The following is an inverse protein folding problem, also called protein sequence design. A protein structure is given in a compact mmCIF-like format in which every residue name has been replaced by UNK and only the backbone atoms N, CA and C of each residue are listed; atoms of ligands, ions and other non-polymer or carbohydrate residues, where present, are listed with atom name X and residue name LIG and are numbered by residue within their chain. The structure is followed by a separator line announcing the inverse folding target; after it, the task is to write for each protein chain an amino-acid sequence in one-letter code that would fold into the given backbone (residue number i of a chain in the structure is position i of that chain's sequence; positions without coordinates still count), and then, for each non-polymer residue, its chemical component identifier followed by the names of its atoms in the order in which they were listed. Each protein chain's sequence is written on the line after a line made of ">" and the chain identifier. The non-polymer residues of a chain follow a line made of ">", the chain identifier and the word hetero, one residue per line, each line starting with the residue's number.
data_IF_527906673308
#
_entry.id   IF_527906673308
#
_cell.length_a   1.000
_cell.length_b   1.000
_cell.length_c   1.000
_cell.angle_alpha   90.00
_cell.angle_beta   90.00
_cell.angle_gamma   90.00
#
_symmetry.space_group_name_H-M   'P 1'
#
loop_
_entity.id
_entity.type
_entity.pdbx_description
1 polymer ?
2 non-polymer ?
3 water ?
#
# COMPACT_ATOMS: atom_id res chain seq x y z
N UNK A 2 -10.68 8.89 -8.34
CA UNK A 2 -9.81 9.81 -7.55
C UNK A 2 -9.00 9.11 -6.47
N UNK A 3 -7.95 8.39 -6.89
CA UNK A 3 -7.02 7.75 -5.94
C UNK A 3 -5.72 8.54 -5.88
N UNK A 4 -5.00 8.36 -4.77
CA UNK A 4 -3.62 8.83 -4.70
C UNK A 4 -2.73 7.60 -4.85
N UNK A 5 -1.86 7.66 -5.84
CA UNK A 5 -0.90 6.61 -6.07
C UNK A 5 0.39 6.92 -5.33
N UNK A 6 0.82 5.94 -4.53
CA UNK A 6 1.99 6.06 -3.65
C UNK A 6 3.12 5.22 -4.23
N UNK A 7 4.27 5.87 -4.47
CA UNK A 7 5.40 5.22 -5.13
C UNK A 7 6.31 4.53 -4.10
N UNK A 8 6.18 3.21 -4.00
CA UNK A 8 6.96 2.43 -3.04
C UNK A 8 8.15 1.77 -3.72
N UNK A 9 9.35 2.28 -3.40
CA UNK A 9 10.60 1.88 -4.03
C UNK A 9 10.98 0.46 -3.67
N UNK A 10 11.18 -0.36 -4.69
CA UNK A 10 11.64 -1.74 -4.54
C UNK A 10 13.16 -1.75 -4.52
N UNK A 11 13.73 -2.08 -3.36
CA UNK A 11 15.17 -1.93 -3.11
C UNK A 11 15.97 -3.22 -3.28
N UNK A 12 15.37 -4.36 -2.96
CA UNK A 12 15.96 -5.68 -3.21
C UNK A 12 14.79 -6.60 -3.53
N UNK A 13 14.88 -7.34 -4.64
CA UNK A 13 13.77 -8.25 -4.99
C UNK A 13 13.99 -9.64 -4.41
N UNK A 14 12.88 -10.34 -4.15
CA UNK A 14 12.92 -11.70 -3.60
C UNK A 14 13.76 -12.61 -4.49
N UNK A 15 14.38 -13.66 -3.91
CA UNK A 15 15.24 -14.57 -4.66
C UNK A 15 14.55 -15.10 -5.92
N UNK A 16 13.31 -15.56 -5.78
CA UNK A 16 12.51 -16.12 -6.88
C UNK A 16 12.16 -15.09 -7.95
N UNK A 17 12.33 -13.81 -7.63
CA UNK A 17 12.15 -12.71 -8.59
C UNK A 17 13.47 -12.26 -9.20
N UNK A 18 14.60 -12.64 -8.60
CA UNK A 18 15.91 -12.20 -9.08
C UNK A 18 16.27 -12.72 -10.47
N UNK A 19 15.98 -13.99 -10.74
CA UNK A 19 16.22 -14.56 -12.08
C UNK A 19 15.49 -13.76 -13.17
N UNK A 20 14.25 -13.37 -12.88
CA UNK A 20 13.39 -12.66 -13.83
C UNK A 20 13.85 -11.24 -14.12
N UNK A 21 14.22 -10.50 -13.07
CA UNK A 21 14.74 -9.15 -13.20
C UNK A 21 16.11 -9.11 -13.88
N UNK A 22 16.93 -10.14 -13.66
CA UNK A 22 18.25 -10.25 -14.29
C UNK A 22 18.08 -10.39 -15.80
N UNK A 23 17.10 -11.19 -16.21
CA UNK A 23 16.88 -11.56 -17.60
C UNK A 23 16.49 -10.36 -18.48
N UNK A 24 15.65 -9.47 -17.95
CA UNK A 24 15.25 -8.27 -18.70
C UNK A 24 16.13 -7.06 -18.41
N UNK A 25 17.34 -7.30 -17.91
CA UNK A 25 18.31 -6.23 -17.60
C UNK A 25 17.74 -5.08 -16.75
N UNK A 26 16.85 -5.42 -15.82
CA UNK A 26 16.30 -4.42 -14.92
C UNK A 26 17.01 -4.44 -13.58
N UNK A 27 17.81 -3.41 -13.31
CA UNK A 27 18.58 -3.29 -12.09
C UNK A 27 17.80 -2.42 -11.10
N UNK A 28 17.26 -3.05 -10.05
CA UNK A 28 16.49 -2.32 -9.04
C UNK A 28 17.34 -1.36 -8.19
N UNK A 29 18.65 -1.38 -8.44
CA UNK A 29 19.59 -0.49 -7.75
C UNK A 29 19.98 0.74 -8.58
N UNK A 30 20.08 0.59 -9.90
CA UNK A 30 20.37 1.72 -10.80
C UNK A 30 19.16 2.15 -11.65
N UNK A 31 18.02 1.51 -11.41
CA UNK A 31 16.71 1.96 -11.90
C UNK A 31 15.77 2.17 -10.74
N UNK A 32 14.76 3.01 -10.93
CA UNK A 32 13.77 3.28 -9.90
C UNK A 32 12.53 2.43 -10.17
N UNK A 33 12.53 1.21 -9.63
CA UNK A 33 11.38 0.33 -9.75
C UNK A 33 10.43 0.55 -8.59
N UNK A 34 9.19 0.92 -8.89
CA UNK A 34 8.16 1.19 -7.88
C UNK A 34 6.98 0.25 -7.93
N UNK A 35 6.59 -0.26 -6.77
CA UNK A 35 5.25 -0.78 -6.61
C UNK A 35 4.39 0.45 -6.35
N UNK A 36 3.30 0.63 -7.08
CA UNK A 36 2.43 1.80 -6.91
C UNK A 36 1.11 1.44 -6.20
N UNK A 37 1.02 1.83 -4.94
CA UNK A 37 -0.16 1.57 -4.11
C UNK A 37 -1.25 2.61 -4.33
N UNK A 38 -2.50 2.19 -4.37
CA UNK A 38 -3.61 3.11 -4.51
C UNK A 38 -4.23 3.34 -3.14
N UNK A 39 -4.23 4.60 -2.71
CA UNK A 39 -4.82 4.99 -1.42
C UNK A 39 -5.79 6.18 -1.50
N UNK A 40 -6.69 6.23 -0.52
CA UNK A 40 -7.55 7.38 -0.29
C UNK A 40 -7.14 8.09 1.00
N UNK A 41 -6.04 7.62 1.59
CA UNK A 41 -5.63 8.13 2.90
C UNK A 41 -4.12 8.44 2.97
N UNK A 42 -3.66 9.43 2.18
CA UNK A 42 -2.24 9.83 2.19
C UNK A 42 -1.74 10.23 3.58
N UNK A 43 -2.66 10.68 4.44
CA UNK A 43 -2.27 11.11 5.78
C UNK A 43 -1.82 9.96 6.69
N UNK A 44 -2.08 8.72 6.26
CA UNK A 44 -1.72 7.55 7.06
C UNK A 44 -0.34 6.96 6.72
N UNK A 45 0.31 7.49 5.68
CA UNK A 45 1.55 6.92 5.14
C UNK A 45 2.64 6.77 6.18
N UNK A 46 2.62 7.62 7.21
CA UNK A 46 3.56 7.49 8.35
C UNK A 46 3.51 6.10 8.98
N UNK A 47 2.38 5.41 8.84
CA UNK A 47 2.17 4.16 9.57
C UNK A 47 2.20 2.89 8.74
N UNK A 48 2.82 2.94 7.55
CA UNK A 48 3.00 1.75 6.71
C UNK A 48 3.91 0.73 7.38
N UNK A 49 3.51 -0.54 7.38
CA UNK A 49 4.31 -1.63 8.00
C UNK A 49 4.75 -2.71 6.99
N UNK A 50 4.23 -2.61 5.77
CA UNK A 50 4.62 -3.45 4.64
C UNK A 50 3.81 -2.99 3.45
N UNK A 51 4.00 -3.63 2.30
CA UNK A 51 3.13 -3.39 1.17
C UNK A 51 2.53 -4.70 0.66
N UNK A 52 1.21 -4.69 0.42
CA UNK A 52 0.53 -5.90 -0.01
C UNK A 52 0.48 -6.03 -1.54
N UNK A 53 0.62 -7.28 -2.00
CA UNK A 53 0.22 -7.67 -3.35
C UNK A 53 -0.65 -8.94 -3.23
N UNK A 54 -1.41 -9.24 -4.27
CA UNK A 54 -2.22 -10.46 -4.30
C UNK A 54 -1.46 -11.63 -4.92
N UNK A 55 -1.49 -12.81 -4.25
CA UNK A 55 -0.94 -14.05 -4.80
C UNK A 55 -1.61 -14.43 -6.13
N UNK A 56 -2.79 -13.87 -6.37
CA UNK A 56 -3.64 -14.26 -7.49
C UNK A 56 -3.58 -13.33 -8.70
N UNK A 57 -2.77 -12.28 -8.62
CA UNK A 57 -2.69 -11.28 -9.67
C UNK A 57 -1.35 -11.30 -10.41
N UNK A 58 -1.39 -11.27 -11.75
CA UNK A 58 -0.21 -11.06 -12.58
C UNK A 58 0.00 -9.57 -12.84
N UNK A 59 1.05 -9.01 -12.25
CA UNK A 59 1.30 -7.56 -12.37
C UNK A 59 2.17 -7.29 -13.58
N UNK A 60 2.07 -6.08 -14.11
CA UNK A 60 2.94 -5.66 -15.20
C UNK A 60 4.05 -4.82 -14.63
N UNK A 61 5.21 -4.85 -15.29
CA UNK A 61 6.29 -3.94 -14.99
C UNK A 61 6.36 -2.96 -16.16
N UNK A 62 5.99 -1.71 -15.89
CA UNK A 62 5.76 -0.75 -16.95
C UNK A 62 6.81 0.34 -16.96
N UNK A 63 7.23 0.73 -18.15
CA UNK A 63 8.13 1.86 -18.36
C UNK A 63 7.38 3.17 -18.05
N UNK A 64 7.70 3.77 -16.91
CA UNK A 64 7.00 4.98 -16.48
C UNK A 64 7.76 6.24 -16.84
N UNK A 65 8.72 6.12 -17.76
CA UNK A 65 9.47 7.26 -18.25
C UNK A 65 10.57 7.72 -17.32
N UNK A 66 11.57 8.40 -17.88
CA UNK A 66 12.67 9.02 -17.13
C UNK A 66 13.40 8.11 -16.14
N UNK A 67 13.43 6.81 -16.39
CA UNK A 67 14.08 5.87 -15.46
C UNK A 67 13.20 5.24 -14.39
N UNK A 68 11.96 5.72 -14.25
CA UNK A 68 11.01 5.09 -13.33
C UNK A 68 10.28 3.95 -14.02
N UNK A 69 9.96 2.92 -13.24
CA UNK A 69 9.15 1.80 -13.70
C UNK A 69 8.09 1.52 -12.66
N UNK A 70 6.87 1.23 -13.11
CA UNK A 70 5.76 0.98 -12.19
C UNK A 70 5.32 -0.47 -12.24
N UNK A 71 5.10 -1.05 -11.06
CA UNK A 71 4.43 -2.34 -10.94
C UNK A 71 2.99 -2.12 -10.50
N UNK A 72 2.07 -2.30 -11.43
CA UNK A 72 0.63 -2.28 -11.18
C UNK A 72 -0.04 -3.37 -12.03
N UNK A 73 -1.37 -3.48 -11.96
CA UNK A 73 -2.14 -4.28 -12.92
C UNK A 73 -2.14 -3.56 -14.28
N UNK A 74 -2.42 -4.28 -15.37
CA UNK A 74 -2.47 -3.64 -16.69
C UNK A 74 -3.63 -2.66 -16.80
N UNK A 75 -4.73 -2.99 -16.13
CA UNK A 75 -5.92 -2.13 -16.00
C UNK A 75 -5.56 -0.71 -15.54
N UNK A 76 -4.78 -0.61 -14.47
CA UNK A 76 -4.43 0.68 -13.87
C UNK A 76 -3.41 1.49 -14.66
N UNK A 77 -2.45 0.81 -15.30
CA UNK A 77 -1.47 1.52 -16.11
C UNK A 77 -2.07 2.02 -17.43
N UNK A 78 -3.06 1.29 -17.95
CA UNK A 78 -3.87 1.73 -19.10
C UNK A 78 -4.61 3.03 -18.79
N UNK A 79 -5.21 3.10 -17.61
CA UNK A 79 -5.89 4.30 -17.14
C UNK A 79 -4.96 5.48 -17.00
N UNK A 80 -3.79 5.24 -16.42
CA UNK A 80 -2.74 6.24 -16.25
C UNK A 80 -2.27 6.81 -17.59
N UNK A 81 -2.20 5.96 -18.62
CA UNK A 81 -1.78 6.39 -19.96
C UNK A 81 -2.80 7.33 -20.64
N UNK A 82 -4.01 7.41 -20.09
CA UNK A 82 -5.03 8.32 -20.62
C UNK A 82 -5.15 9.63 -19.83
N UNK A 83 -4.25 9.83 -18.87
CA UNK A 83 -4.22 11.08 -18.11
C UNK A 83 -2.81 11.68 -17.96
N UNK A 84 -1.97 11.48 -18.98
CA UNK A 84 -0.58 11.98 -19.01
C UNK A 84 0.27 11.63 -17.78
N UNK A 85 0.26 10.34 -17.42
CA UNK A 85 1.06 9.85 -16.32
C UNK A 85 2.08 8.82 -16.80
N UNK A 86 2.07 8.56 -18.11
CA UNK A 86 2.94 7.58 -18.75
C UNK A 86 3.70 8.23 -19.91
N UNK A 87 4.77 7.56 -20.42
CA UNK A 87 5.58 8.10 -21.53
C UNK A 87 4.81 8.39 -22.83
N UNK A 88 3.94 7.46 -23.24
CA UNK A 88 3.12 7.66 -24.44
C UNK A 88 1.65 7.39 -24.14
N UNK A 89 0.80 8.33 -24.54
CA UNK A 89 -0.64 8.19 -24.35
C UNK A 89 -1.17 6.99 -25.13
N UNK A 90 -1.94 6.15 -24.47
CA UNK A 90 -2.53 4.97 -25.10
C UNK A 90 -1.61 3.77 -25.22
N UNK A 91 -0.37 3.90 -24.74
CA UNK A 91 0.60 2.80 -24.76
C UNK A 91 0.82 2.27 -23.35
N UNK A 92 0.62 0.97 -23.17
CA UNK A 92 0.64 0.37 -21.84
C UNK A 92 1.12 -1.09 -21.87
N UNK A 93 1.99 -1.38 -22.84
CA UNK A 93 2.65 -2.69 -22.91
C UNK A 93 3.62 -2.87 -21.75
N UNK A 94 3.40 -3.93 -20.93
CA UNK A 94 4.37 -4.21 -19.89
C UNK A 94 5.67 -4.71 -20.50
N UNK A 95 6.80 -4.36 -19.90
CA UNK A 95 8.09 -4.89 -20.34
C UNK A 95 8.13 -6.39 -20.07
N UNK A 96 7.44 -6.79 -19.02
CA UNK A 96 7.15 -8.19 -18.71
C UNK A 96 6.12 -8.25 -17.59
N UNK A 97 5.56 -9.43 -17.36
CA UNK A 97 4.63 -9.59 -16.25
C UNK A 97 5.29 -10.32 -15.09
N UNK A 98 4.74 -10.11 -13.89
CA UNK A 98 5.17 -10.82 -12.69
C UNK A 98 3.99 -11.10 -11.75
N UNK A 99 3.89 -12.34 -11.30
CA UNK A 99 2.84 -12.76 -10.40
C UNK A 99 3.13 -12.30 -8.98
N UNK A 100 2.07 -11.94 -8.26
CA UNK A 100 2.18 -11.54 -6.86
C UNK A 100 3.08 -12.40 -5.98
N UNK A 101 2.99 -13.72 -6.12
CA UNK A 101 3.77 -14.64 -5.26
C UNK A 101 5.29 -14.48 -5.46
N UNK A 102 5.70 -14.24 -6.70
CA UNK A 102 7.10 -14.02 -7.06
C UNK A 102 7.72 -12.83 -6.33
N UNK A 103 6.89 -11.84 -6.02
CA UNK A 103 7.33 -10.62 -5.33
C UNK A 103 7.36 -10.74 -3.80
N UNK A 104 6.67 -11.73 -3.25
CA UNK A 104 6.58 -11.89 -1.80
C UNK A 104 7.99 -12.01 -1.19
N UNK A 105 8.30 -11.15 -0.22
CA UNK A 105 9.58 -11.17 0.49
C UNK A 105 10.57 -10.12 0.03
N UNK A 106 10.22 -9.42 -1.06
CA UNK A 106 11.04 -8.32 -1.57
C UNK A 106 11.20 -7.23 -0.48
N UNK A 107 12.28 -6.47 -0.55
CA UNK A 107 12.44 -5.33 0.35
C UNK A 107 12.04 -4.03 -0.34
N UNK A 108 11.46 -3.12 0.43
CA UNK A 108 10.88 -1.88 -0.09
C UNK A 108 11.12 -0.67 0.81
N UNK A 109 11.14 0.51 0.21
CA UNK A 109 11.07 1.78 0.95
C UNK A 109 9.73 2.41 0.67
N UNK A 110 9.00 2.75 1.73
CA UNK A 110 7.69 3.36 1.56
C UNK A 110 7.71 4.80 2.05
N UNK A 111 7.20 5.74 1.21
CA UNK A 111 7.19 7.18 1.57
C UNK A 111 6.63 7.47 2.97
N UNK A 112 7.45 8.17 3.77
CA UNK A 112 7.02 8.70 5.06
C UNK A 112 6.91 7.67 6.18
N UNK A 113 7.14 6.40 5.88
CA UNK A 113 6.94 5.33 6.87
C UNK A 113 7.97 5.42 7.98
N UNK A 114 7.51 5.48 9.24
CA UNK A 114 8.45 5.52 10.37
C UNK A 114 9.12 4.17 10.66
N UNK A 115 8.42 3.08 10.33
CA UNK A 115 8.98 1.74 10.46
C UNK A 115 10.00 1.50 9.38
N UNK A 116 11.06 0.78 9.71
CA UNK A 116 12.09 0.49 8.72
C UNK A 116 12.08 -0.98 8.35
N UNK A 117 12.85 -1.34 7.33
CA UNK A 117 12.99 -2.73 6.89
C UNK A 117 11.67 -3.38 6.47
N UNK A 118 10.89 -2.67 5.64
CA UNK A 118 9.60 -3.13 5.15
C UNK A 118 9.71 -4.19 4.06
N UNK A 119 8.74 -5.11 4.03
CA UNK A 119 8.69 -6.21 3.06
C UNK A 119 7.36 -6.20 2.26
N UNK A 120 7.35 -6.91 1.13
CA UNK A 120 6.13 -7.15 0.40
C UNK A 120 5.52 -8.44 0.96
N UNK A 121 4.22 -8.40 1.21
CA UNK A 121 3.52 -9.49 1.87
C UNK A 121 2.22 -9.78 1.12
N UNK A 122 1.68 -11.01 1.26
CA UNK A 122 0.50 -11.41 0.53
C UNK A 122 -0.82 -10.97 1.17
N UNK A 123 -1.72 -10.47 0.33
CA UNK A 123 -3.09 -10.19 0.73
C UNK A 123 -3.98 -10.87 -0.28
N UNK A 124 -4.71 -11.87 0.20
CA UNK A 124 -5.64 -12.66 -0.63
C UNK A 124 -6.89 -11.90 -1.01
N UNK A 125 -7.19 -10.83 -0.29
CA UNK A 125 -8.47 -10.15 -0.46
C UNK A 125 -8.36 -8.86 -1.30
N UNK A 126 -7.29 -8.75 -2.10
CA UNK A 126 -7.15 -7.62 -3.04
C UNK A 126 -8.16 -7.82 -4.17
N UNK A 127 -8.89 -6.74 -4.47
CA UNK A 127 -9.82 -6.75 -5.59
C UNK A 127 -9.07 -6.33 -6.85
N UNK A 128 -8.95 -7.28 -7.78
CA UNK A 128 -8.08 -7.14 -8.96
C UNK A 128 -8.49 -5.99 -9.87
N UNK A 129 -9.79 -5.70 -9.89
CA UNK A 129 -10.37 -4.65 -10.75
C UNK A 129 -10.36 -3.25 -10.11
N UNK A 130 -9.86 -3.13 -8.89
CA UNK A 130 -9.90 -1.85 -8.15
C UNK A 130 -8.49 -1.28 -7.93
N UNK A 131 -8.34 0.02 -8.15
CA UNK A 131 -7.06 0.68 -7.96
C UNK A 131 -5.97 0.04 -8.80
N UNK A 132 -4.80 -0.16 -8.18
CA UNK A 132 -3.65 -0.69 -8.90
C UNK A 132 -3.40 -2.17 -8.61
N UNK A 133 -4.20 -2.73 -7.70
CA UNK A 133 -4.00 -4.10 -7.22
C UNK A 133 -2.86 -4.18 -6.21
N UNK A 134 -2.24 -3.04 -5.97
CA UNK A 134 -1.18 -2.89 -4.95
C UNK A 134 -1.82 -2.12 -3.81
N UNK A 135 -1.65 -2.65 -2.60
CA UNK A 135 -2.30 -2.10 -1.41
C UNK A 135 -1.30 -1.93 -0.28
N UNK A 136 -1.13 -0.71 0.17
CA UNK A 136 -0.16 -0.44 1.20
C UNK A 136 -0.78 -0.63 2.58
N UNK A 137 0.02 -1.11 3.53
CA UNK A 137 -0.50 -1.69 4.76
C UNK A 137 -0.36 -0.75 5.96
N UNK A 138 -1.51 -0.36 6.51
CA UNK A 138 -1.55 0.59 7.63
C UNK A 138 -2.43 -0.01 8.76
N UNK A 139 -1.86 -0.87 9.62
CA UNK A 139 -2.66 -1.67 10.60
C UNK A 139 -3.39 -0.87 11.66
N UNK A 140 -2.89 0.33 11.95
CA UNK A 140 -3.50 1.17 12.95
C UNK A 140 -4.88 1.69 12.54
N UNK A 141 -5.08 1.95 11.24
CA UNK A 141 -6.25 2.69 10.79
C UNK A 141 -7.06 2.01 9.68
N UNK A 142 -6.54 0.89 9.19
CA UNK A 142 -7.25 0.12 8.20
C UNK A 142 -7.72 -1.23 8.75
N UNK A 143 -9.05 -1.41 8.88
CA UNK A 143 -9.53 -2.70 9.36
C UNK A 143 -9.02 -3.89 8.54
N UNK A 144 -9.13 -3.82 7.21
CA UNK A 144 -8.63 -4.88 6.34
C UNK A 144 -7.15 -5.20 6.56
N UNK A 145 -6.33 -4.17 6.75
CA UNK A 145 -4.89 -4.33 6.91
C UNK A 145 -4.57 -4.92 8.26
N UNK A 146 -5.34 -4.54 9.27
CA UNK A 146 -5.17 -5.11 10.59
C UNK A 146 -5.49 -6.60 10.55
N UNK A 147 -6.66 -6.96 10.03
CA UNK A 147 -7.07 -8.36 10.02
C UNK A 147 -6.09 -9.29 9.26
N UNK A 148 -5.60 -8.83 8.11
CA UNK A 148 -4.62 -9.58 7.30
C UNK A 148 -3.27 -9.75 8.01
N UNK A 149 -2.75 -8.64 8.54
CA UNK A 149 -1.53 -8.63 9.37
C UNK A 149 -1.58 -9.64 10.53
N UNK A 150 -2.65 -9.55 11.34
CA UNK A 150 -2.85 -10.48 12.46
C UNK A 150 -2.80 -11.94 11.99
N UNK A 151 -3.48 -12.19 10.88
CA UNK A 151 -3.57 -13.52 10.27
C UNK A 151 -2.21 -13.98 9.72
N UNK A 152 -1.44 -13.04 9.16
CA UNK A 152 -0.10 -13.37 8.69
C UNK A 152 0.85 -13.70 9.85
N UNK A 153 0.88 -12.82 10.86
CA UNK A 153 1.69 -13.02 12.07
C UNK A 153 1.30 -14.27 12.88
N UNK A 154 0.00 -14.58 12.92
CA UNK A 154 -0.48 -15.75 13.67
C UNK A 154 -0.23 -17.08 12.97
N UNK A 155 -0.21 -17.08 11.64
CA UNK A 155 0.04 -18.30 10.88
C UNK A 155 1.11 -18.11 9.79
N UNK A 156 2.34 -17.68 10.19
CA UNK A 156 3.35 -17.28 9.20
C UNK A 156 3.88 -18.44 8.35
N UNK A 157 4.06 -19.59 8.98
CA UNK A 157 4.53 -20.80 8.29
C UNK A 157 3.46 -21.27 7.29
N UNK A 158 2.20 -21.17 7.68
CA UNK A 158 1.05 -21.50 6.83
C UNK A 158 0.98 -20.66 5.55
N UNK A 159 1.35 -19.39 5.63
CA UNK A 159 1.25 -18.46 4.49
C UNK A 159 2.51 -18.40 3.61
N UNK A 160 3.54 -19.15 4.00
CA UNK A 160 4.80 -19.16 3.26
C UNK A 160 5.68 -17.95 3.50
N UNK A 161 5.43 -17.25 4.61
CA UNK A 161 6.21 -16.05 4.93
C UNK A 161 7.11 -16.27 6.15
N UNK A 162 8.01 -15.32 6.40
CA UNK A 162 8.82 -15.30 7.62
C UNK A 162 8.19 -14.35 8.63
N UNK A 163 8.18 -14.77 9.89
CA UNK A 163 7.59 -13.99 10.99
C UNK A 163 8.23 -12.61 11.12
N UNK A 164 9.55 -12.57 10.91
CA UNK A 164 10.33 -11.33 10.93
C UNK A 164 9.77 -10.27 9.98
N UNK A 165 9.15 -10.72 8.90
CA UNK A 165 8.65 -9.83 7.85
C UNK A 165 7.45 -9.00 8.26
N UNK A 166 6.69 -9.49 9.25
CA UNK A 166 5.46 -8.81 9.66
C UNK A 166 5.65 -8.03 10.97
N UNK A 167 5.37 -6.73 10.91
CA UNK A 167 5.44 -5.90 12.12
C UNK A 167 4.09 -5.90 12.81
N UNK A 168 4.10 -6.17 14.11
CA UNK A 168 2.87 -6.26 14.91
C UNK A 168 2.75 -5.12 15.90
N UNK A 169 3.89 -4.54 16.27
CA UNK A 169 3.94 -3.37 17.12
C UNK A 169 3.52 -2.14 16.33
N UNK A 170 2.30 -1.69 16.59
CA UNK A 170 1.72 -0.61 15.83
C UNK A 170 2.02 0.71 16.52
N UNK A 171 2.61 1.66 15.81
CA UNK A 171 2.77 3.00 16.36
C UNK A 171 1.55 3.86 15.97
N UNK A 172 0.87 4.44 16.98
CA UNK A 172 -0.33 5.24 16.70
C UNK A 172 -0.02 6.44 15.79
N UNK A 173 -1.00 6.82 14.99
CA UNK A 173 -0.81 7.71 13.85
C UNK A 173 -1.91 8.77 13.92
N UNK A 174 -3.15 8.32 14.13
CA UNK A 174 -4.33 9.18 14.22
C UNK A 174 -5.10 8.99 15.54
N UNK A 175 -5.24 10.07 16.31
CA UNK A 175 -6.06 10.01 17.52
C UNK A 175 -7.53 10.28 17.17
N UNK A 176 -8.41 9.38 17.60
CA UNK A 176 -9.85 9.65 17.55
C UNK A 176 -10.37 9.66 18.98
N UNK A 177 -11.41 10.45 19.25
CA UNK A 177 -12.02 10.39 20.58
C UNK A 177 -12.96 9.19 20.77
N UNK A 178 -13.39 8.59 19.67
CA UNK A 178 -14.39 7.53 19.68
C UNK A 178 -13.80 6.12 19.70
N UNK A 179 -12.68 5.93 18.99
CA UNK A 179 -12.04 4.61 18.85
C UNK A 179 -10.57 4.59 19.30
N UNK A 180 -10.16 5.61 20.06
CA UNK A 180 -8.79 5.69 20.56
C UNK A 180 -7.76 5.99 19.48
N UNK A 181 -6.56 5.47 19.67
CA UNK A 181 -5.41 5.83 18.84
C UNK A 181 -5.01 4.76 17.82
N UNK A 182 -5.78 3.68 17.79
CA UNK A 182 -5.61 2.61 16.81
C UNK A 182 -7.02 2.12 16.45
N UNK A 183 -7.71 2.93 15.66
CA UNK A 183 -9.15 2.74 15.45
C UNK A 183 -9.46 1.42 14.74
N UNK A 184 -8.53 0.91 13.95
CA UNK A 184 -8.75 -0.33 13.19
C UNK A 184 -8.78 -1.52 14.12
N UNK A 185 -7.80 -1.58 15.02
CA UNK A 185 -7.79 -2.54 16.12
C UNK A 185 -9.06 -2.49 16.98
N UNK A 186 -9.46 -1.27 17.37
CA UNK A 186 -10.63 -1.05 18.23
C UNK A 186 -11.85 -1.67 17.57
N UNK A 187 -12.06 -1.35 16.29
CA UNK A 187 -13.24 -1.78 15.56
C UNK A 187 -13.25 -3.26 15.20
N UNK A 188 -12.08 -3.82 14.92
CA UNK A 188 -11.96 -5.27 14.64
C UNK A 188 -12.31 -6.06 15.89
N UNK A 189 -11.81 -5.60 17.05
CA UNK A 189 -12.18 -6.20 18.34
C UNK A 189 -13.66 -6.02 18.63
N UNK A 190 -14.15 -4.80 18.46
CA UNK A 190 -15.52 -4.45 18.79
C UNK A 190 -16.56 -5.23 17.98
N UNK A 191 -16.33 -5.32 16.67
CA UNK A 191 -17.22 -6.05 15.78
C UNK A 191 -16.88 -7.54 15.74
N UNK A 192 -15.83 -7.93 16.46
CA UNK A 192 -15.35 -9.32 16.50
C UNK A 192 -15.24 -9.93 15.10
N UNK A 193 -14.44 -9.28 14.25
CA UNK A 193 -14.16 -9.75 12.90
C UNK A 193 -12.99 -10.73 12.97
N UNK A 194 -13.22 -11.98 12.54
CA UNK A 194 -12.22 -13.01 12.75
C UNK A 194 -11.45 -13.50 11.52
N UNK A 195 -11.84 -13.05 10.34
CA UNK A 195 -11.17 -13.48 9.10
C UNK A 195 -11.02 -12.31 8.12
N UNK A 196 -9.93 -12.29 7.33
CA UNK A 196 -9.82 -11.33 6.23
C UNK A 196 -10.99 -11.39 5.24
N UNK A 197 -11.76 -12.46 5.29
CA UNK A 197 -12.85 -12.69 4.34
C UNK A 197 -14.24 -12.30 4.82
N UNK A 198 -14.32 -11.73 6.03
CA UNK A 198 -15.58 -11.19 6.53
C UNK A 198 -15.85 -9.84 5.86
N UNK A 199 -16.22 -9.91 4.57
CA UNK A 199 -16.35 -8.74 3.70
C UNK A 199 -17.35 -7.69 4.19
N UNK A 200 -18.57 -8.12 4.53
CA UNK A 200 -19.61 -7.22 5.00
C UNK A 200 -19.15 -6.47 6.27
N UNK A 201 -18.69 -7.21 7.28
CA UNK A 201 -18.28 -6.62 8.56
C UNK A 201 -17.09 -5.68 8.44
N UNK A 202 -16.16 -6.07 7.57
CA UNK A 202 -14.97 -5.27 7.27
C UNK A 202 -15.33 -3.99 6.51
N UNK A 203 -16.29 -4.08 5.60
CA UNK A 203 -16.82 -2.89 4.93
C UNK A 203 -17.44 -1.93 5.95
N UNK A 204 -18.16 -2.50 6.91
CA UNK A 204 -18.81 -1.75 7.96
C UNK A 204 -17.79 -1.02 8.82
N UNK A 205 -16.79 -1.77 9.30
CA UNK A 205 -15.66 -1.24 10.07
C UNK A 205 -14.90 -0.16 9.30
N UNK A 206 -14.68 -0.41 8.02
CA UNK A 206 -13.92 0.49 7.15
C UNK A 206 -14.62 1.84 7.04
N UNK A 207 -15.93 1.77 6.79
CA UNK A 207 -16.76 2.95 6.69
C UNK A 207 -16.79 3.77 7.98
N UNK A 208 -16.93 3.08 9.13
CA UNK A 208 -16.92 3.75 10.44
C UNK A 208 -15.56 4.38 10.75
N UNK A 209 -14.48 3.69 10.36
CA UNK A 209 -13.13 4.22 10.56
C UNK A 209 -12.87 5.44 9.69
N UNK A 210 -13.27 5.37 8.42
CA UNK A 210 -13.21 6.52 7.49
C UNK A 210 -13.76 7.81 8.06
N UNK A 211 -15.06 7.83 8.34
CA UNK A 211 -15.78 9.01 8.88
C UNK A 211 -15.12 9.61 10.13
N UNK A 212 -14.81 8.75 11.09
CA UNK A 212 -14.22 9.16 12.34
C UNK A 212 -12.81 9.75 12.13
N UNK A 213 -11.96 9.01 11.43
CA UNK A 213 -10.61 9.46 11.14
C UNK A 213 -10.58 10.83 10.46
N UNK A 214 -11.51 11.06 9.54
CA UNK A 214 -11.47 12.27 8.75
C UNK A 214 -12.01 13.50 9.51
N UNK A 215 -13.17 13.33 10.13
CA UNK A 215 -13.86 14.44 10.79
C UNK A 215 -13.42 14.65 12.24
N UNK A 216 -13.08 13.57 12.92
CA UNK A 216 -12.71 13.67 14.32
C UNK A 216 -11.30 13.21 14.62
N UNK A 217 -10.55 12.85 13.59
CA UNK A 217 -9.17 12.40 13.77
C UNK A 217 -8.19 13.56 13.94
N UNK A 218 -7.17 13.34 14.77
CA UNK A 218 -6.07 14.29 15.01
C UNK A 218 -4.75 13.60 14.74
N UNK A 219 -3.82 14.30 14.08
CA UNK A 219 -2.52 13.72 13.74
C UNK A 219 -1.64 13.57 14.98
N UNK A 220 -1.00 12.42 15.12
CA UNK A 220 -0.11 12.14 16.27
C UNK A 220 1.37 12.15 15.86
N UNK A 221 1.63 12.50 14.61
CA UNK A 221 2.95 12.33 14.02
C UNK A 221 3.16 13.24 12.79
N UNK A 222 4.42 13.49 12.45
CA UNK A 222 4.78 14.22 11.24
C UNK A 222 4.65 15.72 11.36
N UNK A 223 4.68 16.40 10.22
CA UNK A 223 4.73 17.86 10.16
C UNK A 223 3.49 18.51 10.78
N UNK A 224 2.35 17.85 10.58
CA UNK A 224 1.05 18.41 10.96
C UNK A 224 0.47 17.76 12.22
N UNK A 225 1.34 17.25 13.09
CA UNK A 225 0.90 16.65 14.35
C UNK A 225 0.15 17.69 15.18
N UNK A 226 -0.97 17.25 15.77
CA UNK A 226 -1.86 18.15 16.51
C UNK A 226 -3.01 18.66 15.66
N UNK A 227 -2.80 18.74 14.35
CA UNK A 227 -3.81 19.24 13.43
C UNK A 227 -4.93 18.21 13.23
N UNK A 228 -6.14 18.70 12.95
CA UNK A 228 -7.23 17.84 12.49
C UNK A 228 -6.86 17.24 11.15
N UNK A 229 -7.12 15.94 11.00
CA UNK A 229 -7.02 15.24 9.73
C UNK A 229 -7.76 16.00 8.62
N UNK A 230 -8.94 16.52 8.94
CA UNK A 230 -9.74 17.27 8.00
C UNK A 230 -8.95 18.39 7.31
N UNK A 231 -8.13 19.10 8.09
CA UNK A 231 -7.24 20.15 7.59
C UNK A 231 -5.90 19.60 7.08
N UNK A 232 -5.37 18.58 7.74
CA UNK A 232 -4.01 18.10 7.43
C UNK A 232 -3.91 17.24 6.16
N UNK A 233 -4.98 16.52 5.84
CA UNK A 233 -4.94 15.51 4.78
C UNK A 233 -4.51 16.09 3.43
N UNK A 234 -5.16 17.18 2.96
CA UNK A 234 -4.76 17.72 1.66
C UNK A 234 -3.32 18.27 1.62
N UNK A 235 -2.83 18.77 2.76
CA UNK A 235 -1.44 19.22 2.88
C UNK A 235 -0.43 18.06 2.73
N UNK A 236 -0.63 17.00 3.51
CA UNK A 236 0.20 15.79 3.43
C UNK A 236 0.23 15.26 2.00
N UNK A 237 -0.94 15.24 1.38
CA UNK A 237 -1.10 14.78 0.02
C UNK A 237 -0.25 15.64 -0.93
N UNK A 238 -0.37 16.97 -0.78
CA UNK A 238 0.38 17.92 -1.59
C UNK A 238 1.89 17.74 -1.41
N UNK A 239 2.35 17.66 -0.15
CA UNK A 239 3.78 17.40 0.13
C UNK A 239 4.30 16.16 -0.60
N UNK A 240 3.58 15.05 -0.47
CA UNK A 240 3.97 13.81 -1.11
C UNK A 240 4.11 13.97 -2.63
N UNK A 241 3.13 14.63 -3.23
CA UNK A 241 3.17 14.94 -4.67
C UNK A 241 4.37 15.82 -5.00
N UNK A 242 4.54 16.91 -4.23
CA UNK A 242 5.63 17.87 -4.47
C UNK A 242 7.00 17.21 -4.37
N UNK A 243 7.14 16.27 -3.45
CA UNK A 243 8.40 15.56 -3.27
C UNK A 243 8.57 14.39 -4.26
N UNK A 244 7.61 14.22 -5.16
CA UNK A 244 7.68 13.16 -6.17
C UNK A 244 7.40 11.76 -5.65
N UNK A 245 6.79 11.65 -4.47
CA UNK A 245 6.58 10.36 -3.81
C UNK A 245 5.20 9.80 -4.13
N UNK A 246 4.34 10.67 -4.68
CA UNK A 246 2.98 10.30 -4.99
C UNK A 246 2.45 11.12 -6.16
N UNK A 247 1.29 10.71 -6.67
CA UNK A 247 0.57 11.42 -7.72
C UNK A 247 -0.92 11.08 -7.67
N UNK A 248 -1.74 11.91 -8.29
CA UNK A 248 -3.17 11.65 -8.35
C UNK A 248 -3.46 10.89 -9.65
N UNK A 249 -4.49 10.05 -9.64
CA UNK A 249 -4.97 9.41 -10.86
C UNK A 249 -6.42 8.99 -10.70
N UNK A 250 -7.18 9.11 -11.78
CA UNK A 250 -8.62 8.89 -11.76
C UNK A 250 -9.07 7.59 -12.43
N UNK A 251 -10.23 7.11 -12.00
CA UNK A 251 -10.93 6.05 -12.71
C UNK A 251 -12.18 6.60 -13.39
#
# INVERSE_FOLDING_TARGET
>A
MGYVGIKIRLTDVAPQAQELFKKESLDVKENKVYLVAATLRPETMYGQTCCFVSPKIDYGVFDAGNGDYFITTERAFKNMSFQNLTPKRGYYKPLFTINGKTLIGSRIDAPYAVNKNLRVLPMETVLATKGTGVVTCVPSDSPDDFVTTRDLANKPEYYGIEKDWVQTDIVPIVHTEKYGDKCAEFLVNDLKIQSPKDSVQLANAKELAYKEGFYNGTMLIGKYKGDKVEDAKPKVKQDLIDEGLAFVYNEPELEHHHHHH
#
